data_IF_752376943693
#
_entry.id   IF_752376943693
#
_cell.length_a   1.000
_cell.length_b   1.000
_cell.length_c   1.000
_cell.angle_alpha   90.00
_cell.angle_beta   90.00
_cell.angle_gamma   90.00
#
_symmetry.space_group_name_H-M   'P 1'
#
loop_
_entity.id
_entity.type
_entity.pdbx_description
1 polymer ?
#
# COMPACT_ATOMS: atom_id res chain seq x y z
N UNK A 1 -20.79 -12.99 17.25
CA UNK A 1 -20.61 -11.42 16.75
C UNK A 1 -21.03 -10.76 15.94
N UNK A 2 -21.28 -10.06 16.78
CA UNK A 2 -22.55 -9.15 15.61
C UNK A 2 -21.86 -8.66 14.28
N UNK A 3 -22.40 -8.82 12.70
CA UNK A 3 -21.88 -8.55 11.88
C UNK A 3 -21.10 -7.11 11.41
N UNK A 4 -21.66 -6.27 12.49
CA UNK A 4 -21.00 -4.73 12.24
C UNK A 4 -19.32 -5.21 12.88
N UNK A 5 -19.51 -5.35 14.27
CA UNK A 5 -18.13 -6.25 14.77
C UNK A 5 -16.93 -6.69 13.95
N UNK A 6 -17.69 -7.49 12.81
CA UNK A 6 -17.30 -7.76 12.31
C UNK A 6 -16.17 -7.77 11.25
N UNK A 7 -17.25 -6.50 10.42
CA UNK A 7 -16.66 -5.72 9.53
C UNK A 7 -15.97 -4.79 9.79
N UNK A 8 -16.17 -4.02 11.38
CA UNK A 8 -15.13 -3.38 11.66
C UNK A 8 -14.03 -3.75 12.23
N UNK A 9 -13.67 -5.19 12.69
CA UNK A 9 -12.54 -5.44 12.73
C UNK A 9 -11.74 -5.69 11.61
N UNK A 10 -11.98 -6.33 10.19
CA UNK A 10 -11.85 -6.73 9.52
C UNK A 10 -11.23 -5.10 8.33
N UNK A 11 -12.32 -4.60 8.19
CA UNK A 11 -11.84 -3.38 7.57
C UNK A 11 -10.45 -2.68 8.73
N UNK A 12 -10.15 -2.28 9.99
CA UNK A 12 -9.33 -2.44 10.67
C UNK A 12 -8.16 -2.85 10.29
N UNK A 13 -8.06 -4.10 10.17
CA UNK A 13 -7.27 -5.03 10.04
C UNK A 13 -6.27 -4.85 8.03
N UNK A 14 -7.26 -4.46 7.21
CA UNK A 14 -7.36 -4.53 5.99
C UNK A 14 -6.03 -3.06 5.52
N UNK A 15 -6.70 -2.20 6.73
CA UNK A 15 -6.11 -0.89 6.38
C UNK A 15 -5.03 -0.64 7.45
N UNK A 16 -4.58 -1.32 8.29
CA UNK A 16 -3.48 -1.83 9.27
C UNK A 16 -2.39 -2.38 8.78
N UNK A 17 -2.71 -3.65 7.96
CA UNK A 17 -2.14 -4.75 7.43
C UNK A 17 -1.36 -3.87 5.78
N UNK A 18 -2.06 -3.09 5.42
CA UNK A 18 -1.81 -1.93 3.92
C UNK A 18 -0.55 -1.40 4.25
N UNK A 19 -1.19 -0.20 5.50
CA UNK A 19 -0.07 0.72 5.84
C UNK A 19 1.12 0.15 6.71
N UNK A 20 1.19 -1.10 6.77
CA UNK A 20 2.34 -1.62 7.49
C UNK A 20 3.18 -2.09 6.10
N UNK A 21 2.72 -2.82 5.32
CA UNK A 21 3.55 -3.12 4.07
C UNK A 21 3.99 -2.33 3.14
N UNK A 22 3.28 -0.72 3.39
CA UNK A 22 3.30 0.34 2.31
C UNK A 22 4.62 1.12 3.15
N UNK A 23 4.72 0.64 4.73
CA UNK A 23 5.55 1.69 5.36
C UNK A 23 7.12 0.68 4.76
N UNK A 24 7.05 -0.61 4.51
CA UNK A 24 8.05 -0.94 4.00
C UNK A 24 9.09 -0.49 2.46
N UNK A 25 8.45 0.25 1.89
CA UNK A 25 9.08 0.85 0.58
C UNK A 25 8.90 2.07 1.15
N UNK A 26 8.16 2.91 1.51
CA UNK A 26 7.91 4.44 1.77
C UNK A 26 8.88 4.93 2.23
N UNK A 27 8.71 4.15 3.87
CA UNK A 27 9.79 4.90 4.88
C UNK A 27 11.57 5.09 4.98
N UNK A 28 11.39 3.96 4.32
CA UNK A 28 12.99 3.61 3.77
C UNK A 28 13.66 3.69 2.52
N UNK A 29 12.62 3.76 1.33
CA UNK A 29 13.75 3.77 -0.14
C UNK A 29 14.69 4.62 -0.75
N UNK A 30 14.71 5.79 -0.19
CA UNK A 30 15.86 6.97 -0.29
C UNK A 30 17.04 6.26 0.44
N UNK A 31 16.87 5.44 2.11
CA UNK A 31 18.09 5.11 2.56
C UNK A 31 18.39 3.80 1.97
N UNK A 32 16.99 2.37 1.21
CA UNK A 32 18.03 1.81 0.43
C UNK A 32 18.82 2.18 -0.76
N UNK A 33 18.28 3.39 -1.27
CA UNK A 33 18.86 3.96 -2.83
C UNK A 33 20.50 4.24 -2.27
N UNK A 34 20.46 4.89 -1.12
CA UNK A 34 21.76 5.79 -0.84
C UNK A 34 23.14 4.80 -0.19
N UNK A 35 22.41 3.47 0.92
CA UNK A 35 22.74 2.71 0.74
C UNK A 35 23.59 1.87 0.14
N UNK A 36 23.11 1.74 -1.12
CA UNK A 36 23.72 1.05 -2.37
C UNK A 36 24.94 1.52 -3.44
N UNK A 37 24.76 3.14 -3.00
CA UNK A 37 25.66 3.60 -3.42
C UNK A 37 25.05 4.52 -4.26
N UNK A 38 23.85 4.72 -4.37
CA UNK A 38 23.33 6.19 -5.15
C UNK A 38 23.54 7.46 -4.46
N UNK A 39 23.87 8.70 -5.34
CA UNK A 39 23.72 10.15 -4.68
C UNK A 39 22.01 9.90 -4.38
N UNK A 40 22.67 10.80 -3.15
CA UNK A 40 21.06 11.59 -2.45
C UNK A 40 20.59 12.56 -3.75
N UNK A 41 21.07 12.89 -4.43
CA UNK A 41 20.16 13.87 -5.48
C UNK A 41 19.87 12.56 -6.63
N UNK A 42 20.38 11.33 -6.93
CA UNK A 42 19.36 10.89 -7.42
C UNK A 42 18.38 10.43 -7.03
N UNK A 43 18.94 9.62 -6.03
CA UNK A 43 17.60 8.88 -4.92
C UNK A 43 16.47 9.69 -4.60
N UNK A 44 16.43 11.08 -4.56
CA UNK A 44 15.66 11.97 -4.30
C UNK A 44 15.00 12.58 -5.76
N UNK A 45 15.70 12.66 -6.98
CA UNK A 45 15.34 12.60 -7.78
C UNK A 45 13.97 11.59 -8.58
N UNK A 46 14.90 10.37 -8.34
CA UNK A 46 13.57 9.16 -8.41
C UNK A 46 12.48 9.71 -7.74
N UNK A 47 12.22 9.98 -6.25
CA UNK A 47 11.32 9.97 -5.83
C UNK A 47 10.51 11.43 -5.85
N UNK A 48 10.83 12.12 -6.82
CA UNK A 48 10.18 13.31 -7.26
C UNK A 48 9.40 12.48 -8.44
N UNK A 49 9.90 12.30 -9.56
CA UNK A 49 9.32 11.41 -10.30
C UNK A 49 8.16 10.85 -10.03
N UNK A 50 8.20 9.41 -9.16
CA UNK A 50 7.48 8.90 -8.66
C UNK A 50 6.35 9.82 -8.08
N UNK A 51 6.71 11.04 -7.41
CA UNK A 51 5.29 11.64 -6.71
C UNK A 51 4.74 12.58 -7.75
N UNK A 52 5.77 12.79 -8.82
CA UNK A 52 4.31 13.50 -10.35
C UNK A 52 4.10 12.45 -10.98
N UNK A 53 4.31 10.63 -11.18
CA UNK A 53 2.94 9.86 -11.60
C UNK A 53 2.16 10.19 -10.60
N UNK A 54 2.26 9.99 -9.43
CA UNK A 54 1.44 9.82 -7.98
C UNK A 54 0.09 10.55 -8.58
N UNK A 55 0.45 12.35 -8.84
CA UNK A 55 -0.56 13.03 -9.00
C UNK A 55 -1.67 12.74 -10.35
N UNK A 56 -0.96 11.94 -11.66
CA UNK A 56 -1.70 11.46 -12.69
C UNK A 56 -2.77 10.39 -11.87
N UNK A 57 -1.88 9.44 -11.71
CA UNK A 57 -2.34 7.93 -11.18
C UNK A 57 -3.54 7.74 -10.19
N UNK A 58 -3.51 8.71 -8.99
CA UNK A 58 -4.49 8.69 -7.90
C UNK A 58 -6.04 9.03 -9.08
N UNK A 59 -6.09 10.56 -9.36
CA UNK A 59 -7.41 10.89 -10.15
C UNK A 59 -7.99 9.51 -11.13
N UNK A 60 -7.04 8.88 -12.39
CA UNK A 60 -7.39 7.88 -12.76
C UNK A 60 -8.28 6.75 -12.10
N UNK A 61 -7.34 6.10 -11.13
CA UNK A 61 -7.43 4.93 -10.60
C UNK A 61 -9.09 5.61 -9.60
N UNK A 62 -9.25 6.73 -9.19
CA UNK A 62 -10.67 6.96 -8.63
C UNK A 62 -11.59 7.13 -9.71
N UNK A 63 -11.66 7.50 -10.82
CA UNK A 63 -12.50 7.03 -12.06
C UNK A 63 -12.91 6.43 -12.28
N UNK A 64 -11.92 4.96 -12.40
CA UNK A 64 -12.07 4.01 -12.71
C UNK A 64 -12.87 3.64 -11.77
N UNK A 65 -12.72 3.32 -10.32
CA UNK A 65 -13.15 2.83 -9.12
C UNK A 65 -14.45 3.43 -9.34
N UNK A 66 -15.01 4.77 -9.44
CA UNK A 66 -16.17 4.73 -9.12
C UNK A 66 -17.05 4.43 -10.32
N UNK A 67 -16.23 4.53 -12.05
CA UNK A 67 -17.69 4.27 -12.37
C UNK A 67 -17.99 2.52 -13.16
N UNK A 68 -16.55 1.83 -13.44
CA UNK A 68 -16.18 0.80 -13.96
C UNK A 68 -15.80 -0.36 -13.18
N UNK A 69 -15.32 -0.59 -12.18
CA UNK A 69 -14.69 -1.73 -11.01
C UNK A 69 -14.87 -1.16 -9.46
N UNK A 70 -15.37 -2.29 -8.68
CA UNK A 70 -15.12 -2.11 -7.91
C UNK A 70 -13.86 -1.82 -6.77
N UNK A 71 -13.97 -0.73 -5.98
CA UNK A 71 -13.23 -0.55 -5.10
C UNK A 71 -11.70 -1.43 -4.52
N UNK A 72 -12.92 -3.10 -4.06
CA UNK A 72 -12.55 -4.28 -3.84
C UNK A 72 -11.53 -5.07 -4.67
N UNK A 73 -12.09 -4.67 -5.86
CA UNK A 73 -11.25 -5.25 -6.71
C UNK A 73 -9.85 -4.89 -7.50
N UNK A 74 -9.98 -3.40 -7.60
CA UNK A 74 -8.75 -2.67 -8.08
C UNK A 74 -7.92 -2.57 -6.96
N UNK A 75 -7.90 -2.61 -5.73
CA UNK A 75 -7.51 -2.25 -4.26
C UNK A 75 -6.41 -4.32 -4.62
N UNK A 76 -7.37 -5.16 -4.82
CA UNK A 76 -7.09 -6.73 -4.78
C UNK A 76 -5.54 -6.90 -5.92
N UNK A 77 -6.11 -6.23 -7.06
CA UNK A 77 -5.39 -6.75 -8.36
C UNK A 77 -4.15 -5.61 -8.44
N UNK A 78 -4.63 -4.82 -7.65
CA UNK A 78 -3.10 -3.69 -7.85
C UNK A 78 -2.47 -3.77 -7.13
N UNK A 79 -2.68 -4.03 -5.91
CA UNK A 79 -1.45 -4.62 -4.55
C UNK A 79 -1.51 -6.53 -4.77
N UNK A 80 -1.98 -6.81 -5.61
CA UNK A 80 -0.88 -8.43 -5.99
C UNK A 80 0.23 -8.05 -7.00
N UNK A 81 -0.40 -7.46 -8.03
CA UNK A 81 0.91 -6.55 -8.47
C UNK A 81 1.91 -6.21 -8.57
N UNK A 82 2.06 -5.56 -7.28
CA UNK A 82 2.73 -4.30 -6.84
C UNK A 82 3.58 -5.39 -5.62
N UNK A 83 3.15 -6.37 -5.05
CA UNK A 83 4.40 -7.29 -4.35
C UNK A 83 5.35 -8.10 -4.78
N UNK A 84 5.08 -8.49 -6.12
CA UNK A 84 6.51 -8.41 -6.92
C UNK A 84 7.41 -7.57 -7.03
N UNK A 85 7.20 -6.84 -7.90
CA UNK A 85 7.90 -5.18 -8.23
C UNK A 85 8.56 -4.77 -6.28
N UNK A 86 7.88 -4.72 -5.54
CA UNK A 86 8.56 -4.68 -4.45
C UNK A 86 9.80 -5.47 -4.25
N UNK A 87 9.64 -6.40 -4.14
CA UNK A 87 10.95 -7.30 -3.94
C UNK A 87 11.60 -7.42 -5.04
N UNK A 88 11.57 -7.50 -6.18
CA UNK A 88 12.03 -7.12 -7.33
C UNK A 88 13.02 -6.09 -7.43
N UNK A 89 12.31 -4.81 -6.80
CA UNK A 89 13.01 -3.81 -6.88
C UNK A 89 14.34 -3.87 -5.70
N UNK A 90 14.30 -4.69 -5.13
CA UNK A 90 15.71 -5.06 -3.62
C UNK A 90 16.14 -5.86 -4.22
N UNK A 91 16.35 -5.97 -5.19
CA UNK A 91 17.29 -7.23 -6.18
C UNK A 91 18.15 -6.42 -7.52
N UNK A 92 16.91 -5.46 -8.41
CA UNK A 92 17.42 -4.88 -8.90
C UNK A 92 18.23 -3.41 -9.11
N UNK A 93 18.76 -3.17 -8.03
CA UNK A 93 19.67 -2.05 -7.58
C UNK A 93 20.62 -1.83 -8.50
N UNK A 94 21.29 -2.78 -8.98
CA UNK A 94 22.35 -2.56 -9.97
C UNK A 94 22.28 -1.92 -11.34
N UNK A 95 21.28 -1.45 -11.66
CA UNK A 95 20.74 -0.73 -12.79
C UNK A 95 19.72 0.36 -12.47
N UNK A 96 20.35 1.76 -12.74
CA UNK A 96 19.46 3.05 -12.56
C UNK A 96 18.25 2.93 -13.30
N UNK A 97 18.44 2.29 -14.49
CA UNK A 97 17.19 2.62 -15.27
C UNK A 97 16.03 1.59 -14.73
N UNK A 98 16.46 0.36 -14.11
CA UNK A 98 15.88 -0.43 -14.02
C UNK A 98 15.13 -0.38 -12.58
N UNK A 99 16.16 0.47 -12.08
CA UNK A 99 15.65 0.75 -10.55
C UNK A 99 14.59 1.97 -10.69
N UNK A 100 14.63 2.75 -11.33
CA UNK A 100 13.72 3.76 -11.66
C UNK A 100 12.04 3.10 -12.42
N UNK A 101 12.44 1.91 -13.49
CA UNK A 101 10.76 1.74 -13.86
C UNK A 101 10.72 0.68 -12.71
N UNK A 102 11.36 -0.02 -11.87
CA UNK A 102 10.57 -0.42 -10.90
C UNK A 102 9.76 0.43 -9.60
N UNK A 103 10.48 1.35 -9.41
CA UNK A 103 9.98 2.30 -9.07
C UNK A 103 8.24 3.13 -9.27
N UNK A 104 8.86 3.53 -10.73
CA UNK A 104 7.24 3.86 -11.32
C UNK A 104 5.99 2.53 -11.10
N UNK A 105 6.79 2.03 -12.03
CA UNK A 105 5.70 0.76 -12.06
C UNK A 105 5.11 0.30 -10.40
N UNK A 106 5.80 0.48 -9.36
CA UNK A 106 5.69 0.37 -8.03
C UNK A 106 4.47 1.52 -7.51
N UNK A 107 4.74 2.42 -8.10
CA UNK A 107 3.81 3.72 -7.94
C UNK A 107 2.96 3.56 -8.59
N UNK A 108 2.31 3.49 -9.75
CA UNK A 108 1.10 3.01 -10.94
C UNK A 108 0.30 1.89 -9.74
N UNK A 109 1.24 0.60 -8.94
CA UNK A 109 0.06 -0.05 -8.16
C UNK A 109 -0.39 0.07 -6.93
N UNK A 110 0.85 0.70 -6.38
CA UNK A 110 0.69 0.72 -4.70
C UNK A 110 0.07 2.38 -4.32
N UNK A 111 1.01 2.98 -4.66
CA UNK A 111 0.94 5.13 -3.97
C UNK A 111 -0.58 5.38 -4.57
N UNK A 112 -1.31 4.74 -5.05
CA UNK A 112 -2.74 5.65 -5.33
C UNK A 112 -4.21 4.46 -4.11
N UNK A 113 -3.34 3.72 -3.86
CA UNK A 113 -4.08 2.52 -2.54
C UNK A 113 -4.71 3.34 -1.97
N UNK A 114 -3.79 4.18 -0.68
CA UNK A 114 -4.45 4.79 0.46
C UNK A 114 -5.90 5.43 0.31
N UNK A 115 -5.76 6.58 -0.77
CA UNK A 115 -7.60 6.78 -1.31
C UNK A 115 -8.42 6.32 -1.75
N UNK A 116 -8.31 5.17 -2.20
CA UNK A 116 -8.67 3.78 -2.65
C UNK A 116 -9.07 3.17 -1.26
N UNK A 117 -8.68 2.74 -0.74
CA UNK A 117 -8.93 2.21 0.55
C UNK A 117 -10.08 2.57 1.37
N UNK A 118 -9.31 4.14 1.86
CA UNK A 118 -10.07 4.83 2.55
C UNK A 118 -11.48 4.94 1.58
N UNK A 119 -11.61 5.35 0.56
CA UNK A 119 -13.08 5.65 -0.33
C UNK A 119 -13.71 4.43 0.29
N UNK A 120 -13.30 3.07 0.30
CA UNK A 120 -13.73 1.42 0.50
C UNK A 120 -13.94 1.38 1.64
N UNK A 121 -13.60 1.74 2.49
CA UNK A 121 -13.60 1.53 4.12
C UNK A 121 -15.10 2.64 4.39
N UNK A 122 -15.10 3.77 4.21
CA UNK A 122 -15.70 5.03 4.40
C UNK A 122 -17.44 4.38 3.76
N UNK A 123 -17.27 3.82 2.40
CA UNK A 123 -18.29 3.48 1.53
C UNK A 123 -19.22 2.02 2.80
N UNK A 124 -18.45 1.09 3.34
CA UNK A 124 -18.71 0.10 4.15
C UNK A 124 -19.63 0.66 5.45
N UNK A 125 -18.72 2.10 6.29
CA UNK A 125 -19.79 2.92 7.29
C UNK A 125 -21.15 3.05 6.65
N UNK A 126 -21.29 3.40 5.33
CA UNK A 126 -22.79 3.69 4.96
C UNK A 126 -23.10 2.95 4.52
N UNK A 127 -23.02 1.83 4.55
CA UNK A 127 -23.75 -0.16 4.63
C UNK A 127 -24.05 -0.52 5.94
N UNK A 128 -23.26 -0.28 6.26
CA UNK A 128 -23.21 -0.94 8.02
C UNK A 128 -23.24 0.19 9.06
N UNK A 129 -24.13 0.91 9.33
CA UNK A 129 -24.48 1.85 10.81
C UNK A 129 -23.47 1.60 11.82
N UNK A 130 -22.88 2.10 13.03
CA UNK A 130 -22.15 2.00 14.13
C UNK A 130 -20.90 1.13 13.28
N UNK A 131 -20.24 0.76 11.93
CA UNK A 131 -18.68 0.59 11.85
C UNK A 131 -18.17 2.27 11.94
N UNK A 132 -17.18 2.45 12.52
CA UNK A 132 -15.84 4.06 12.98
C UNK A 132 -15.17 3.68 11.72
N UNK A 133 -15.35 4.44 10.71
CA UNK A 133 -14.37 4.95 9.81
C UNK A 133 -13.21 5.11 10.72
N UNK A 134 -13.38 6.53 11.47
CA UNK A 134 -11.80 6.94 12.39
C UNK A 134 -10.97 5.86 13.57
N UNK A 135 -11.45 4.99 13.91
CA UNK A 135 -11.12 3.79 14.29
C UNK A 135 -10.21 2.80 13.08
N UNK A 136 -10.44 2.66 12.20
CA UNK A 136 -10.22 2.22 11.03
C UNK A 136 -8.83 2.91 10.60
N UNK A 137 -8.96 4.24 10.44
CA UNK A 137 -8.03 5.09 10.07
C UNK A 137 -6.37 4.99 10.88
N UNK A 138 -7.29 5.20 12.50
CA UNK A 138 -6.33 5.72 13.24
C UNK A 138 -5.31 4.50 13.98
N UNK A 139 -6.32 3.03 13.81
CA UNK A 139 -5.35 2.18 13.64
C UNK A 139 -3.98 2.01 12.93
N UNK A 140 -4.11 2.49 11.45
CA UNK A 140 -3.39 2.49 10.71
C UNK A 140 -2.25 3.38 10.71
N UNK A 141 -2.24 4.27 11.38
CA UNK A 141 -1.57 5.89 11.88
C UNK A 141 -0.25 4.08 13.22
N UNK A 142 -1.24 4.14 13.46
CA UNK A 142 -0.31 3.39 15.24
C UNK A 142 0.02 1.93 14.17
N UNK A 143 -0.21 1.72 13.28
CA UNK A 143 0.48 0.37 13.16
C UNK A 143 1.72 0.69 12.31
N UNK A 144 1.06 1.82 11.16
CA UNK A 144 2.21 2.42 10.96
C UNK A 144 3.67 2.60 11.66
N UNK A 145 3.35 3.05 12.96
CA UNK A 145 4.57 3.89 13.58
C UNK A 145 5.44 2.44 14.02
N UNK A 146 5.13 1.43 14.62
CA UNK A 146 4.93 0.05 14.94
C UNK A 146 5.77 -0.68 13.66
N UNK A 147 5.11 -0.65 12.78
CA UNK A 147 5.70 -1.38 11.59
C UNK A 147 7.25 -0.57 11.45
N UNK A 148 7.33 1.13 11.03
CA UNK A 148 8.17 1.52 10.54
C UNK A 148 9.64 1.32 11.94
N UNK A 149 9.32 1.37 13.34
CA UNK A 149 10.39 0.53 14.48
C UNK A 149 10.46 -0.94 13.76
N UNK A 150 10.10 -2.00 13.88
CA UNK A 150 10.15 -2.91 13.22
C UNK A 150 10.91 -3.45 12.11
N UNK A 151 10.57 -2.31 11.11
CA UNK A 151 11.11 -2.31 9.46
C UNK A 151 12.60 -1.85 9.72
N UNK A 152 12.61 -0.88 10.56
CA UNK A 152 14.04 -0.29 11.02
C UNK A 152 14.96 -1.76 11.48
N UNK A 153 14.47 -2.26 12.71
CA UNK A 153 14.98 -3.08 12.95
C UNK A 153 15.07 -4.20 12.01
N UNK A 154 14.16 -4.50 11.24
CA UNK A 154 14.86 -5.08 10.40
C UNK A 154 15.64 -5.56 9.18
N UNK A 155 15.66 -4.42 9.14
CA UNK A 155 16.95 -3.78 8.21
C UNK A 155 18.27 -3.74 8.60
N UNK A 156 18.51 -3.07 9.47
CA UNK A 156 19.90 -3.78 10.65
C UNK A 156 20.17 -4.82 10.77
N UNK A 157 19.48 -5.67 10.79
CA UNK A 157 20.04 -7.09 11.23
C UNK A 157 20.00 -7.88 10.06
N UNK A 158 19.11 -7.58 9.40
CA UNK A 158 18.85 -8.80 8.07
C UNK A 158 19.31 -8.20 6.22
N UNK A 159 18.66 -6.89 6.53
CA UNK A 159 19.29 -5.79 5.10
C UNK A 159 17.39 -5.52 4.53
N UNK A 160 18.08 -4.14 3.77
CA UNK A 160 16.55 -4.24 2.90
C UNK A 160 15.91 -5.31 2.06
N UNK A 161 16.54 -6.51 1.39
CA UNK A 161 15.84 -7.27 0.95
C UNK A 161 14.42 -8.16 1.57
N UNK A 162 15.17 -8.16 3.38
CA UNK A 162 14.11 -8.91 4.52
C UNK A 162 13.19 -7.93 4.74
N UNK A 163 13.35 -6.91 4.90
CA UNK A 163 12.17 -5.86 5.05
C UNK A 163 11.37 -5.93 3.97
N UNK A 164 11.51 -5.87 2.12
CA UNK A 164 11.18 -5.85 1.66
C UNK A 164 10.19 -6.86 1.49
N UNK A 165 10.64 -8.03 1.65
CA UNK A 165 10.01 -9.54 1.51
C UNK A 165 9.17 -9.61 2.95
N UNK A 166 9.20 -8.92 4.28
CA UNK A 166 8.37 -8.93 5.37
C UNK A 166 7.26 -7.71 4.91
N UNK A 167 7.42 -6.53 4.32
CA UNK A 167 6.24 -5.89 3.43
C UNK A 167 5.35 -6.24 2.74
N UNK A 168 5.95 -7.48 2.11
CA UNK A 168 5.04 -7.95 0.65
C UNK A 168 4.21 -9.27 1.39
N UNK A 169 4.78 -9.97 2.14
CA UNK A 169 4.31 -10.66 3.46
C UNK A 169 3.15 -10.06 3.98
N UNK A 170 2.73 -8.80 4.71
CA UNK A 170 2.04 -8.07 5.19
C UNK A 170 0.75 -7.58 4.00
N UNK A 171 1.28 -7.02 2.99
CA UNK A 171 0.74 -6.58 1.83
C UNK A 171 -0.43 -7.62 1.83
N UNK A 172 0.08 -9.48 1.33
CA UNK A 172 -0.51 -10.76 1.22
C UNK A 172 -1.26 -10.68 1.82
N UNK A 173 -1.38 -10.87 3.41
CA UNK A 173 -1.96 -11.03 4.54
C UNK A 173 -2.97 -9.76 4.03
N UNK A 174 -3.27 -8.53 4.18
CA UNK A 174 -3.91 -7.85 3.64
C UNK A 174 -5.28 -8.15 2.92
N UNK A 175 -4.53 -8.38 1.60
CA UNK A 175 -5.10 -8.96 0.16
C UNK A 175 -6.17 -10.07 0.83
N UNK A 176 -5.37 -11.11 1.86
CA UNK A 176 -6.19 -12.11 2.18
C UNK A 176 -7.63 -11.48 2.94
N UNK A 177 -7.35 -10.78 3.91
CA UNK A 177 -8.54 -10.32 4.72
C UNK A 177 -9.29 -9.43 3.62
N UNK A 178 -8.58 -8.73 2.90
CA UNK A 178 -9.65 -7.92 1.77
C UNK A 178 -10.67 -8.97 1.19
N UNK A 179 -10.11 -10.12 0.71
CA UNK A 179 -11.35 -11.26 0.19
C UNK A 179 -12.17 -11.50 0.70
N UNK A 180 -11.97 -10.98 2.33
CA UNK A 180 -13.20 -11.46 3.59
C UNK A 180 -14.21 -10.46 3.35
N UNK A 181 -14.02 -9.24 3.06
CA UNK A 181 -14.97 -7.64 3.13
C UNK A 181 -15.94 -7.84 2.13
N UNK A 182 -17.25 -7.31 2.06
CA UNK A 182 -17.92 -6.90 0.98
C UNK A 182 -17.78 -6.10 -0.26
N UNK A 183 -17.95 -6.29 -1.11
CA UNK A 183 -17.72 -5.46 -2.38
C UNK A 183 -18.93 -4.44 -2.41
N UNK A 184 -18.42 -3.33 -2.55
CA UNK A 184 -19.23 -1.91 -2.87
C UNK A 184 -19.96 -1.86 -4.20
N UNK A 185 -20.79 -1.45 -4.64
CA UNK A 185 -21.78 -1.51 -5.88
C UNK A 185 -20.99 -0.56 -6.16
N UNK A 186 -20.95 -0.36 -7.85
CA UNK A 186 -20.26 0.88 -8.65
C UNK A 186 -21.51 1.68 -8.96
N UNK A 187 -21.41 3.07 -9.29
CA UNK A 187 -22.41 3.98 -10.03
C UNK A 187 -22.89 3.27 -11.31
N UNK A 188 -22.48 2.20 -12.06
CA UNK A 188 -23.35 1.53 -12.90
C UNK A 188 -23.94 0.31 -12.84
N UNK A 189 -23.94 -0.32 -11.50
CA UNK A 189 -24.68 -1.29 -11.20
C UNK A 189 -25.50 -1.08 -10.17
#
# INVERSE_FOLDING_TARGET
>A
MNKTREIQVKGLLVQALFWASYCAYSSFIVNMLTDYGYPSATATGMMTATSVLSFIAQPVSGYICDNFISHKRVYIALTICALPTMVLLSRCLFSPVLTMALMLLFTVFMVQMPGLLDAWVIGLTNLYPGVNYGLCRGSSSLLFAIAAQAMGWVTAQFGHGARMWLGAALGLLSVIVAFTLKELPTRRQ
#
